data_IF_816915514272
#
_entry.id   IF_816915514272
#
_cell.length_a   1.000
_cell.length_b   1.000
_cell.length_c   1.000
_cell.angle_alpha   90.00
_cell.angle_beta   90.00
_cell.angle_gamma   90.00
#
_symmetry.space_group_name_H-M   'P 1'
#
loop_
_entity.id
_entity.type
_entity.pdbx_description
1 polymer ?
#
# COMPACT_ATOMS: atom_id res chain seq x y z
N UNK A 1 -38.28 1.38 21.97
CA UNK A 1 -36.44 0.85 22.24
C UNK A 1 -36.20 1.33 21.20
N UNK A 2 -35.23 2.36 21.74
CA UNK A 2 -34.50 3.57 21.08
C UNK A 2 -33.49 3.03 20.08
N UNK A 3 -33.06 3.70 18.71
CA UNK A 3 -32.06 2.95 18.33
C UNK A 3 -30.93 3.64 18.33
N UNK A 4 -29.93 3.27 19.40
CA UNK A 4 -28.69 3.75 19.69
C UNK A 4 -27.47 2.96 18.86
N UNK A 5 -27.37 2.51 17.68
CA UNK A 5 -26.26 1.97 17.41
C UNK A 5 -25.55 2.30 15.71
N UNK A 6 -25.56 3.70 15.70
CA UNK A 6 -25.70 3.94 14.52
C UNK A 6 -23.75 5.25 14.78
N UNK A 7 -23.27 5.90 16.06
CA UNK A 7 -22.49 6.71 16.09
C UNK A 7 -20.54 6.42 16.31
N UNK A 8 -21.21 5.12 16.64
CA UNK A 8 -20.12 4.32 16.76
C UNK A 8 -19.14 3.79 15.42
N UNK A 9 -19.82 3.33 14.88
CA UNK A 9 -19.24 2.70 13.53
C UNK A 9 -19.19 3.67 12.56
N UNK A 10 -19.57 5.06 12.49
CA UNK A 10 -19.07 6.08 11.55
C UNK A 10 -17.44 6.59 12.19
N UNK A 11 -17.45 7.07 12.98
CA UNK A 11 -16.50 7.59 13.92
C UNK A 11 -15.25 6.83 13.27
N UNK A 12 -15.81 5.03 13.25
CA UNK A 12 -14.56 4.59 13.41
C UNK A 12 -13.93 4.54 11.86
N UNK A 13 -14.88 4.04 10.84
CA UNK A 13 -14.70 4.22 9.36
C UNK A 13 -13.76 5.73 9.31
N UNK A 14 -14.61 6.76 9.70
CA UNK A 14 -13.84 7.95 9.22
C UNK A 14 -12.45 8.52 9.83
N UNK A 15 -12.29 7.27 11.16
CA UNK A 15 -11.03 7.50 11.80
C UNK A 15 -9.59 6.56 10.40
N UNK A 16 -10.22 5.43 10.36
CA UNK A 16 -9.41 4.52 9.44
C UNK A 16 -9.31 5.10 7.83
N UNK A 17 -10.39 5.79 7.26
CA UNK A 17 -10.14 6.70 5.97
C UNK A 17 -8.93 7.76 6.23
N UNK A 18 -9.27 8.55 7.76
CA UNK A 18 -7.73 9.28 7.73
C UNK A 18 -6.81 8.81 7.98
N UNK A 19 -6.22 7.68 8.53
CA UNK A 19 -4.90 6.62 8.60
C UNK A 19 -4.93 6.48 7.30
N UNK A 20 -5.65 6.06 6.44
CA UNK A 20 -4.85 5.29 4.97
C UNK A 20 -5.22 6.39 3.95
N UNK A 21 -5.70 7.87 4.46
CA UNK A 21 -5.35 8.90 3.55
C UNK A 21 -3.73 9.26 3.70
N UNK A 22 -3.46 9.58 5.21
CA UNK A 22 -2.09 9.82 5.87
C UNK A 22 -1.15 8.43 5.22
N UNK A 23 -1.57 7.66 5.20
CA UNK A 23 -0.47 6.34 4.70
C UNK A 23 -0.18 6.93 3.28
N UNK A 24 -1.08 6.91 2.36
CA UNK A 24 -1.66 7.29 1.05
C UNK A 24 -0.26 8.61 0.65
N UNK A 25 -0.67 9.42 1.57
CA UNK A 25 -0.30 10.91 1.53
C UNK A 25 1.32 10.45 1.88
N UNK A 26 1.97 9.40 2.67
CA UNK A 26 3.21 9.41 3.03
C UNK A 26 4.03 8.47 1.47
N UNK A 27 3.55 7.73 0.74
CA UNK A 27 3.66 7.24 -0.38
C UNK A 27 4.67 7.79 -1.51
N UNK A 28 3.87 8.80 -2.17
CA UNK A 28 4.91 9.88 -2.92
C UNK A 28 5.85 10.55 -2.17
N UNK A 29 6.20 11.22 -0.98
CA UNK A 29 7.08 11.74 -0.24
C UNK A 29 7.92 10.21 -0.29
N UNK A 30 8.23 9.12 0.62
CA UNK A 30 8.93 7.68 0.37
C UNK A 30 9.26 7.70 -1.06
N UNK A 31 8.84 7.86 -1.75
CA UNK A 31 9.19 7.50 -3.25
C UNK A 31 10.21 8.60 -3.74
N UNK A 32 9.93 10.02 -3.46
CA UNK A 32 10.52 11.17 -3.47
C UNK A 32 11.92 11.05 -2.71
N UNK A 33 11.72 11.10 -1.51
CA UNK A 33 13.18 10.78 -0.52
C UNK A 33 13.91 9.38 -1.24
N UNK A 34 13.59 8.22 -0.94
CA UNK A 34 14.10 7.40 -1.62
C UNK A 34 14.85 6.96 -3.28
N UNK A 35 14.02 7.86 -4.28
CA UNK A 35 14.77 8.47 -5.43
C UNK A 35 15.93 9.40 -5.39
N UNK A 36 15.95 10.15 -4.10
CA UNK A 36 16.45 11.30 -4.43
C UNK A 36 17.95 10.78 -3.50
N UNK A 37 17.50 9.95 -2.75
CA UNK A 37 18.97 9.23 -1.97
C UNK A 37 19.83 8.14 -3.01
N UNK A 38 18.49 7.46 -3.71
CA UNK A 38 19.79 6.68 -4.98
C UNK A 38 20.11 7.47 -5.57
N UNK A 39 20.02 8.72 -6.25
CA UNK A 39 20.63 9.79 -6.97
C UNK A 39 22.14 9.68 -6.15
N UNK A 40 21.69 10.35 -4.69
CA UNK A 40 23.08 10.90 -4.20
C UNK A 40 24.28 9.94 -4.21
N UNK A 41 23.71 8.43 -3.72
CA UNK A 41 24.47 7.44 -3.75
C UNK A 41 24.83 6.73 -5.13
N UNK A 42 24.48 7.38 -6.08
CA UNK A 42 24.63 6.26 -7.18
C UNK A 42 24.02 4.79 -7.52
N UNK A 43 23.21 4.79 -6.76
CA UNK A 43 22.56 3.14 -6.24
C UNK A 43 21.02 3.25 -5.90
N UNK A 44 20.49 3.31 -7.09
CA UNK A 44 18.90 2.95 -6.22
C UNK A 44 18.94 1.71 -5.54
N UNK A 45 19.25 0.57 -5.62
CA UNK A 45 19.46 -0.47 -4.84
C UNK A 45 20.31 -0.42 -3.40
N UNK A 46 20.89 0.44 -3.35
CA UNK A 46 21.51 1.10 -1.98
C UNK A 46 20.57 1.68 -1.08
N UNK A 47 20.24 3.15 -1.70
CA UNK A 47 18.66 4.00 -1.27
C UNK A 47 18.08 3.19 -0.48
N UNK A 48 17.56 1.91 -1.22
CA UNK A 48 16.07 1.07 -1.00
C UNK A 48 16.68 0.20 0.34
N UNK A 49 17.86 -0.77 0.15
CA UNK A 49 18.27 -1.31 1.40
C UNK A 49 18.14 -0.36 2.55
N UNK A 50 18.84 0.90 2.52
CA UNK A 50 18.56 1.86 3.40
C UNK A 50 17.18 2.10 4.00
N UNK A 51 16.26 2.17 3.37
CA UNK A 51 14.84 2.63 3.49
C UNK A 51 14.13 1.01 4.10
N UNK A 52 14.41 0.00 3.88
CA UNK A 52 13.77 -1.38 4.26
C UNK A 52 14.81 -1.89 5.68
N UNK A 53 15.80 -0.75 5.65
CA UNK A 53 16.53 -1.33 7.16
C UNK A 53 15.92 -0.20 8.41
N UNK A 54 15.76 1.16 7.82
CA UNK A 54 14.57 1.43 9.08
C UNK A 54 13.60 1.27 9.11
N UNK A 55 12.69 1.11 7.87
CA UNK A 55 11.29 0.30 8.23
C UNK A 55 11.49 -0.74 9.27
N UNK A 56 12.41 -1.82 9.25
CA UNK A 56 12.72 -2.83 9.46
C UNK A 56 13.07 -2.54 11.16
N UNK A 57 13.99 -1.71 11.74
CA UNK A 57 14.03 -0.96 12.73
C UNK A 57 12.61 -0.31 13.18
N UNK A 58 11.92 0.62 12.86
CA UNK A 58 10.47 0.94 13.49
C UNK A 58 10.31 -0.19 13.51
N UNK A 59 9.29 -0.96 12.58
CA UNK A 59 8.59 -2.36 12.75
C UNK A 59 8.82 -3.21 14.16
N UNK A 60 10.36 -2.98 13.98
CA UNK A 60 10.96 -4.32 15.33
C UNK A 60 10.59 -3.25 16.98
N UNK A 61 10.47 -2.19 16.73
CA UNK A 61 10.54 -1.41 17.91
C UNK A 61 8.81 -1.67 18.27
N UNK A 62 7.67 -1.41 17.19
CA UNK A 62 6.52 -1.68 17.52
C UNK A 62 6.39 -2.63 17.79
N UNK A 63 6.90 -3.64 17.31
CA UNK A 63 6.97 -5.55 17.84
C UNK A 63 7.46 -5.18 19.25
N UNK A 64 8.23 -4.59 20.05
CA UNK A 64 8.70 -4.77 21.44
C UNK A 64 7.42 -4.47 21.96
N UNK A 65 6.75 -3.32 21.68
CA UNK A 65 5.27 -2.95 22.58
C UNK A 65 4.33 -3.74 21.94
N UNK A 66 3.89 -4.46 21.10
CA UNK A 66 2.99 -5.54 20.84
C UNK A 66 2.88 -6.65 21.92
N UNK A 67 1.62 -6.83 21.68
CA UNK A 67 1.26 -8.36 22.55
C UNK A 67 2.11 -9.49 21.79
N UNK A 68 2.97 -10.43 22.48
CA UNK A 68 3.76 -11.55 21.80
C UNK A 68 2.75 -12.48 21.65
N UNK A 69 1.46 -12.59 21.82
CA UNK A 69 1.11 -14.24 21.60
C UNK A 69 0.89 -14.86 20.54
N UNK A 70 1.73 -13.36 19.66
CA UNK A 70 1.60 -13.77 17.99
C UNK A 70 2.57 -15.02 17.75
N UNK A 71 4.10 -15.14 18.92
CA UNK A 71 5.01 -15.80 18.22
C UNK A 71 4.29 -17.46 18.26
N UNK A 72 3.42 -18.18 19.26
CA UNK A 72 2.91 -18.90 18.96
C UNK A 72 1.91 -19.52 18.13
N UNK A 73 1.68 -18.56 17.20
CA UNK A 73 1.08 -18.58 15.84
C UNK A 73 1.98 -18.60 14.46
N UNK A 74 2.94 -18.60 14.98
CA UNK A 74 4.01 -18.12 13.69
C UNK A 74 4.18 -19.97 12.96
N UNK A 75 4.58 -20.73 13.99
CA UNK A 75 4.53 -22.09 13.16
C UNK A 75 3.24 -22.78 12.59
N UNK A 76 2.03 -22.03 12.83
CA UNK A 76 1.01 -22.70 11.88
C UNK A 76 0.33 -21.40 11.07
N UNK A 77 1.26 -20.64 11.01
CA UNK A 77 0.58 -19.75 9.80
C UNK A 77 1.58 -20.31 8.17
N UNK A 78 0.44 -20.12 7.63
CA UNK A 78 0.15 -20.66 5.85
C UNK A 78 2.01 -20.07 5.67
N UNK A 79 3.08 -20.64 4.71
CA UNK A 79 4.07 -20.00 4.24
C UNK A 79 4.19 -19.35 3.52
N UNK A 80 3.29 -19.41 2.45
CA UNK A 80 3.05 -18.98 1.38
C UNK A 80 2.73 -16.92 1.69
N UNK A 81 2.22 -16.68 3.29
CA UNK A 81 2.04 -15.26 3.20
C UNK A 81 3.16 -14.72 3.35
N UNK A 82 4.40 -15.32 3.99
CA UNK A 82 5.29 -14.25 4.38
C UNK A 82 5.84 -14.17 3.29
N UNK A 83 6.01 -14.43 1.73
CA UNK A 83 6.23 -13.94 0.17
C UNK A 83 5.74 -12.35 0.71
N UNK A 84 4.37 -12.50 0.76
CA UNK A 84 4.12 -10.74 1.04
C UNK A 84 5.65 -9.52 1.12
N UNK A 85 6.49 -9.89 1.37
CA UNK A 85 7.86 -9.53 1.84
C UNK A 85 8.69 -8.70 0.49
N UNK A 86 8.53 -10.28 -0.28
CA UNK A 86 9.05 -9.69 -1.83
C UNK A 86 8.35 -8.68 -2.27
N UNK A 87 7.15 -8.58 -2.27
CA UNK A 87 6.27 -7.57 -2.82
C UNK A 87 6.84 -5.93 -2.74
N UNK A 88 6.83 -6.24 -1.31
CA UNK A 88 7.55 -4.64 -0.67
C UNK A 88 8.71 -4.44 -1.15
N UNK A 89 9.89 -5.21 -1.27
CA UNK A 89 10.77 -5.41 -1.83
C UNK A 89 11.03 -4.75 -3.72
N UNK A 90 10.28 -5.73 -4.21
CA UNK A 90 9.94 -5.18 -5.20
C UNK A 90 9.21 -3.81 -5.87
N UNK A 91 8.58 -3.63 -5.24
CA UNK A 91 7.74 -2.25 -5.47
C UNK A 91 8.74 -1.45 -5.24
N UNK A 92 9.66 -0.70 -3.69
CA UNK A 92 10.36 -0.02 -3.36
C UNK A 92 11.55 0.02 -4.36
N UNK A 93 12.20 -0.83 -4.24
CA UNK A 93 13.18 -1.40 -5.33
C UNK A 93 12.60 -0.74 -6.88
N UNK A 94 11.62 -0.92 -7.57
CA UNK A 94 11.06 -0.46 -8.50
C UNK A 94 10.77 0.67 -8.79
N UNK A 95 10.07 1.41 -7.52
CA UNK A 95 10.26 2.68 -7.34
C UNK A 95 11.07 3.68 -7.53
N UNK A 96 12.46 3.45 -6.68
CA UNK A 96 13.66 4.11 -6.49
C UNK A 96 14.37 4.19 -7.82
N UNK A 97 14.30 2.76 -9.05
CA UNK A 97 14.78 2.88 -10.07
C UNK A 97 13.48 3.95 -11.11
N UNK A 98 12.30 3.31 -11.35
CA UNK A 98 11.58 4.25 -12.37
C UNK A 98 11.32 5.70 -12.08
N UNK A 99 11.31 5.96 -10.71
CA UNK A 99 10.92 7.38 -11.05
C UNK A 99 11.67 8.37 -11.14
N UNK A 100 13.27 7.94 -10.91
CA UNK A 100 14.01 9.29 -11.60
C UNK A 100 14.31 9.57 -12.88
N UNK A 101 13.54 8.51 -13.69
CA UNK A 101 13.26 8.44 -15.37
C UNK A 101 12.25 8.64 -15.45
N UNK A 102 10.83 8.28 -15.26
CA UNK A 102 9.57 8.64 -15.08
C UNK A 102 8.78 9.57 -14.91
N UNK A 103 9.18 10.09 -13.87
CA UNK A 103 8.90 10.97 -12.99
C UNK A 103 7.86 10.16 -11.35
N UNK A 104 7.66 10.96 -10.71
CA UNK A 104 6.93 10.27 -9.06
C UNK A 104 5.68 10.71 -9.76
N UNK A 105 5.73 11.61 -9.81
CA UNK A 105 3.48 11.42 -10.09
C UNK A 105 3.66 10.44 -11.21
N UNK A 106 4.09 10.09 -12.29
CA UNK A 106 3.27 9.24 -13.64
C UNK A 106 3.68 7.80 -12.78
N UNK A 107 4.68 7.34 -11.64
CA UNK A 107 5.16 6.29 -11.29
C UNK A 107 3.85 5.98 -10.66
N UNK A 108 3.48 6.84 -9.42
CA UNK A 108 2.50 6.84 -8.51
C UNK A 108 0.95 6.60 -9.16
N UNK A 109 0.89 7.11 -10.42
CA UNK A 109 -0.54 7.00 -11.07
C UNK A 109 -0.51 5.41 -11.50
N UNK A 110 0.69 5.08 -11.98
CA UNK A 110 0.31 3.31 -12.41
C UNK A 110 0.47 2.47 -11.29
N UNK A 111 0.97 2.82 -10.53
CA UNK A 111 1.27 1.78 -9.00
C UNK A 111 -0.46 2.20 -8.30
N UNK A 112 -1.00 2.98 -8.23
CA UNK A 112 -2.28 2.96 -8.05
C UNK A 112 -3.45 2.71 -8.75
N UNK A 113 -3.45 2.77 -10.03
CA UNK A 113 -4.17 1.73 -10.84
C UNK A 113 -4.31 0.22 -10.82
N UNK A 114 -2.74 0.00 -10.49
CA UNK A 114 -2.20 -1.82 -10.44
C UNK A 114 -3.20 -2.36 -9.01
N UNK A 115 -2.82 -1.12 -8.16
CA UNK A 115 -3.46 -1.49 -6.77
C UNK A 115 -5.24 -1.29 -6.58
N UNK A 116 -6.12 -0.46 -7.37
CA UNK A 116 -7.21 -1.08 -7.65
C UNK A 116 -7.65 -1.90 -8.37
N UNK A 117 -7.01 -2.40 -9.57
CA UNK A 117 -7.06 -3.98 -10.17
C UNK A 117 -6.87 -4.78 -9.10
N UNK A 118 -5.95 -5.25 -8.48
CA UNK A 118 -5.53 -5.86 -7.76
C UNK A 118 -6.34 -6.42 -6.35
N UNK A 119 -7.02 -4.78 -6.06
CA UNK A 119 -7.88 -5.00 -4.64
C UNK A 119 -9.31 -5.88 -5.22
N UNK A 120 -9.67 -5.20 -6.29
CA UNK A 120 -11.07 -5.39 -6.87
C UNK A 120 -10.81 -7.26 -7.13
N UNK A 121 -9.94 -7.37 -7.40
CA UNK A 121 -9.66 -8.67 -7.81
C UNK A 121 -9.92 -9.79 -6.38
N UNK A 122 -8.69 -9.31 -5.68
CA UNK A 122 -8.74 -10.07 -4.41
C UNK A 122 -10.19 -9.70 -3.65
N UNK A 123 -10.62 -8.90 -3.38
CA UNK A 123 -12.18 -8.68 -2.92
C UNK A 123 -13.14 -9.28 -3.50
N UNK A 124 -13.06 -9.49 -4.76
CA UNK A 124 -14.27 -10.11 -5.74
C UNK A 124 -14.04 -11.77 -5.29
N UNK A 125 -12.84 -12.05 -5.36
CA UNK A 125 -12.61 -14.03 -4.82
C UNK A 125 -12.42 -14.60 -3.79
N UNK A 126 -12.13 -12.88 -2.49
CA UNK A 126 -12.17 -13.57 -1.26
C UNK A 126 -11.01 -13.82 -1.18
N UNK A 127 -9.60 -13.98 -1.59
CA UNK A 127 -8.27 -14.24 -1.99
C UNK A 127 -7.70 -13.58 -0.28
N UNK A 128 -6.87 -14.67 -0.21
CA UNK A 128 -6.10 -14.37 1.23
C UNK A 128 -6.60 -14.06 2.00
N UNK A 129 -7.92 -14.59 2.42
CA UNK A 129 -8.62 -14.26 3.58
C UNK A 129 -9.76 -13.01 3.67
N UNK A 130 -9.29 -12.42 2.68
CA UNK A 130 -10.44 -11.08 2.33
C UNK A 130 -11.58 -11.17 2.48
N UNK A 131 -12.22 -10.01 3.09
CA UNK A 131 -14.08 -9.99 2.84
C UNK A 131 -14.44 -10.04 1.84
N UNK A 132 -15.29 -10.92 1.22
CA UNK A 132 -15.79 -11.07 -0.23
C UNK A 132 -16.69 -10.32 -0.67
N UNK A 133 -16.39 -9.06 -1.41
CA UNK A 133 -17.05 -7.59 -1.75
C UNK A 133 -17.24 -7.57 -3.26
N UNK A 134 -17.96 -8.60 -3.74
CA UNK A 134 -18.25 -8.77 -5.22
C UNK A 134 -18.16 -7.40 -6.06
N UNK A 135 -17.45 -7.61 -7.05
CA UNK A 135 -17.22 -5.86 -8.25
C UNK A 135 -18.61 -5.92 -8.39
N UNK A 136 -19.26 -4.39 -8.56
CA UNK A 136 -20.33 -4.19 -8.57
C UNK A 136 -20.65 -3.69 -10.34
N UNK A 137 -21.26 -3.28 -11.13
CA UNK A 137 -20.98 -1.87 -12.40
C UNK A 137 -20.65 -0.77 -11.90
N UNK A 138 -20.82 -0.02 -10.56
CA UNK A 138 -20.56 1.31 -10.03
C UNK A 138 -18.94 0.72 -9.78
N UNK A 139 -18.35 0.24 -9.06
CA UNK A 139 -17.12 0.01 -9.17
C UNK A 139 -15.91 -0.40 -10.40
N UNK A 140 -16.69 -0.95 -10.95
CA UNK A 140 -16.19 -1.04 -12.58
C UNK A 140 -16.16 0.05 -13.38
N UNK A 141 -17.30 1.08 -13.05
CA UNK A 141 -17.08 2.22 -13.87
C UNK A 141 -16.42 3.23 -13.43
N UNK A 142 -16.02 3.37 -11.52
CA UNK A 142 -15.15 4.39 -10.77
C UNK A 142 -13.50 3.64 -11.44
N UNK A 143 -13.34 2.66 -11.56
CA UNK A 143 -11.81 2.00 -11.94
C UNK A 143 -11.55 2.85 -13.56
N UNK A 144 -12.43 2.21 -14.43
CA UNK A 144 -12.56 3.14 -15.72
C UNK A 144 -12.30 4.55 -15.67
N UNK A 145 -13.33 5.46 -15.16
CA UNK A 145 -12.83 6.87 -14.48
C UNK A 145 -11.79 7.28 -13.73
N UNK A 146 -11.02 6.58 -13.28
CA UNK A 146 -9.42 6.55 -12.60
C UNK A 146 -8.83 6.75 -13.53
N UNK A 147 -8.82 5.51 -14.54
CA UNK A 147 -8.14 5.03 -16.03
C UNK A 147 -7.90 6.44 -16.56
N UNK A 148 -8.93 6.53 -16.84
CA UNK A 148 -9.12 8.01 -17.92
C UNK A 148 -9.02 9.47 -17.25
N UNK A 149 -8.33 9.62 -16.05
CA UNK A 149 -7.99 10.26 -14.75
C UNK A 149 -6.38 10.19 -15.35
N UNK A 150 -6.50 8.69 -14.79
CA UNK A 150 -4.77 9.17 -14.94
C UNK A 150 -4.26 9.02 -16.89
N UNK A 151 -4.78 8.79 -17.30
CA UNK A 151 -4.69 9.34 -18.87
C UNK A 151 -4.56 11.01 -19.45
N UNK A 152 -5.51 11.53 -18.79
CA UNK A 152 -5.35 13.03 -18.58
C UNK A 152 -4.31 13.72 -18.44
N UNK A 153 -3.92 12.76 -16.91
CA UNK A 153 -3.02 13.45 -16.44
C UNK A 153 -1.37 13.43 -16.69
N UNK A 154 -1.34 12.30 -18.07
CA UNK A 154 -0.07 11.69 -18.47
C UNK A 154 0.01 12.71 -19.77
N UNK A 155 -1.14 13.14 -20.22
CA UNK A 155 -0.66 14.21 -21.46
C UNK A 155 -1.41 15.78 -21.81
N UNK A 156 -1.02 16.39 -19.83
CA UNK A 156 -0.84 17.51 -19.41
C UNK A 156 0.14 17.73 -19.45
#
# INVERSE_FOLDING_TARGET
>A
MEKKTDITGGNNMLSFAIIMLLAGIGIPIMAAMTSSLGKHLSSPVAASAFAFFIAFCISLLALMIADKSFVKQIPSAPKYLFVAGAFVAFYVLSISFVAPHFGIGNAIFFVLLGQLISAAIIDHYGLFGAQVNHLSTMRVSGILVMVFGVWLTQNA
#
